data_IF_512742170758
#
_entry.id   IF_512742170758
#
_cell.length_a   1.000
_cell.length_b   1.000
_cell.length_c   1.000
_cell.angle_alpha   90.00
_cell.angle_beta   90.00
_cell.angle_gamma   90.00
#
_symmetry.space_group_name_H-M   'P 1'
#
loop_
_entity.id
_entity.type
_entity.pdbx_description
1 polymer ?
#
# COMPACT_ATOMS: atom_id res chain seq x y z
N UNK A 1 -11.94 2.21 14.22
CA UNK A 1 -11.28 1.21 13.34
C UNK A 1 -10.87 0.06 13.29
N UNK A 2 -11.48 -0.92 12.29
CA UNK A 2 -12.08 -2.48 12.30
C UNK A 2 -10.69 -3.00 11.48
N UNK A 3 -10.52 -4.34 12.42
CA UNK A 3 -9.35 -5.48 11.88
C UNK A 3 -10.37 -6.37 11.59
N UNK A 4 -10.19 -7.16 10.80
CA UNK A 4 -10.38 -8.84 10.37
C UNK A 4 -9.25 -9.53 10.32
N UNK A 5 -9.48 -10.86 10.98
CA UNK A 5 -10.88 -11.51 11.78
C UNK A 5 -10.99 -10.79 13.10
N UNK A 6 -12.52 -10.47 13.12
CA UNK A 6 -12.89 -9.37 14.38
C UNK A 6 -13.08 -10.38 15.74
N UNK A 7 -12.27 -10.36 17.04
CA UNK A 7 -12.29 -10.68 17.94
C UNK A 7 -12.53 -9.65 18.69
N UNK A 8 -14.54 -9.74 19.43
CA UNK A 8 -14.52 -8.80 20.51
C UNK A 8 -13.80 -9.07 21.58
N UNK A 9 -13.19 -7.68 22.07
CA UNK A 9 -12.65 -7.85 23.51
C UNK A 9 -14.15 -8.71 24.35
N UNK A 10 -14.75 -8.58 24.36
CA UNK A 10 -15.50 -9.30 25.38
C UNK A 10 -15.54 -10.60 25.59
N UNK A 11 -15.65 -11.31 24.12
CA UNK A 11 -15.52 -12.83 23.75
C UNK A 11 -14.34 -13.24 23.87
N UNK A 12 -13.07 -12.84 24.30
CA UNK A 12 -12.14 -13.29 25.04
C UNK A 12 -11.30 -13.33 26.74
N UNK A 13 -12.33 -12.58 27.14
CA UNK A 13 -12.78 -12.49 28.50
C UNK A 13 -13.00 -13.71 29.49
N UNK A 14 -12.25 -14.51 30.03
CA UNK A 14 -12.30 -15.95 30.47
C UNK A 14 -12.25 -17.45 29.14
N UNK A 15 -11.56 -16.81 28.42
CA UNK A 15 -11.67 -17.69 27.51
C UNK A 15 -10.31 -18.87 28.06
N UNK A 16 -10.46 -20.31 28.39
CA UNK A 16 -9.76 -21.68 28.16
C UNK A 16 -8.14 -21.44 27.37
N UNK A 17 -7.39 -22.12 28.07
CA UNK A 17 -5.88 -22.18 27.61
C UNK A 17 -6.30 -22.70 26.17
N UNK A 18 -6.85 -24.14 25.79
CA UNK A 18 -7.31 -24.83 24.71
C UNK A 18 -7.57 -23.62 24.04
N UNK A 19 -8.92 -22.93 23.70
CA UNK A 19 -9.52 -21.60 22.90
C UNK A 19 -8.54 -20.79 22.60
N UNK A 20 -7.24 -20.05 23.79
CA UNK A 20 -6.52 -19.49 23.58
C UNK A 20 -5.50 -20.08 22.45
N UNK A 21 -4.90 -21.23 22.85
CA UNK A 21 -3.77 -21.89 21.73
C UNK A 21 -4.74 -21.86 20.22
N UNK A 22 -5.71 -22.58 20.00
CA UNK A 22 -6.12 -22.30 19.03
C UNK A 22 -6.21 -20.81 17.89
N UNK A 23 -6.24 -20.06 18.73
CA UNK A 23 -6.53 -18.77 18.74
C UNK A 23 -4.57 -18.16 18.02
N UNK A 24 -4.37 -18.44 18.74
CA UNK A 24 -2.34 -18.26 18.71
C UNK A 24 -1.77 -18.83 16.96
N UNK A 25 -2.62 -20.54 17.15
CA UNK A 25 -2.42 -21.55 15.93
C UNK A 25 -3.17 -20.92 14.56
N UNK A 26 -4.17 -20.35 14.54
CA UNK A 26 -4.96 -19.89 13.56
C UNK A 26 -4.67 -19.04 12.32
N UNK A 27 -4.33 -19.78 11.10
CA UNK A 27 -3.43 -18.87 10.32
C UNK A 27 -4.18 -17.80 9.90
N UNK A 28 -5.16 -17.25 9.81
CA UNK A 28 -5.68 -15.87 9.82
C UNK A 28 -5.37 -14.94 10.64
N UNK A 29 -4.58 -15.54 11.60
CA UNK A 29 -4.04 -14.52 12.40
C UNK A 29 -5.15 -13.53 13.41
N UNK A 30 -6.60 -13.87 14.13
CA UNK A 30 -7.29 -12.96 14.54
C UNK A 30 -6.48 -11.90 15.76
N UNK A 31 -5.34 -12.26 16.36
CA UNK A 31 -4.88 -11.46 17.41
C UNK A 31 -4.10 -10.18 16.68
N UNK A 32 -3.94 -10.07 15.62
CA UNK A 32 -2.80 -9.37 15.29
C UNK A 32 -3.91 -8.36 14.63
N UNK A 33 -3.34 -6.93 15.22
CA UNK A 33 -3.98 -5.84 14.45
C UNK A 33 -3.43 -5.63 13.15
N UNK A 34 -3.41 -5.56 12.08
CA UNK A 34 -4.10 -5.72 10.70
C UNK A 34 -3.82 -3.93 10.22
N UNK A 35 -4.38 -3.13 11.25
CA UNK A 35 -4.83 -1.81 11.10
C UNK A 35 -3.67 -0.74 11.43
N UNK A 36 -3.24 -0.84 12.85
CA UNK A 36 -2.08 -0.25 13.58
C UNK A 36 -0.76 -1.58 13.29
N UNK A 37 -0.65 -2.50 13.02
CA UNK A 37 0.71 -3.59 12.93
C UNK A 37 1.13 -4.11 11.83
N UNK A 38 0.16 -3.91 11.11
CA UNK A 38 0.19 -4.38 9.20
C UNK A 38 0.87 -3.08 8.84
N UNK A 39 2.54 -3.94 8.27
CA UNK A 39 3.10 -2.84 7.20
C UNK A 39 3.11 -4.05 5.85
N UNK A 40 2.71 -2.87 5.19
CA UNK A 40 2.15 -3.15 3.62
C UNK A 40 2.85 -2.37 2.57
N UNK A 41 3.34 -2.78 1.83
CA UNK A 41 3.69 -1.55 0.89
C UNK A 41 2.31 -0.53 0.51
N UNK A 42 2.58 0.99 0.97
CA UNK A 42 0.89 1.29 0.01
C UNK A 42 1.14 1.61 -1.27
N UNK A 43 1.24 0.72 -1.94
CA UNK A 43 1.37 0.81 -3.72
C UNK A 43 0.81 2.41 -4.37
N UNK A 44 0.09 2.63 -4.87
CA UNK A 44 -0.39 3.50 -5.40
C UNK A 44 -1.07 4.65 -4.60
N UNK A 45 -1.43 4.06 -3.40
CA UNK A 45 -2.16 5.00 -2.46
C UNK A 45 -1.40 6.17 -1.91
N UNK A 46 0.35 6.08 -1.94
CA UNK A 46 0.83 7.27 -2.15
C UNK A 46 1.29 8.38 -2.78
N UNK A 47 0.92 8.16 -3.98
CA UNK A 47 0.89 9.08 -5.53
C UNK A 47 0.57 10.22 -4.65
N UNK A 48 -0.47 10.16 -4.74
CA UNK A 48 -1.11 11.83 -4.02
C UNK A 48 0.18 12.92 -3.40
N UNK A 49 0.55 12.07 -2.23
CA UNK A 49 1.97 12.35 -1.78
C UNK A 49 3.36 13.00 -1.97
N UNK A 50 3.85 12.45 -3.32
CA UNK A 50 4.75 12.52 -3.26
C UNK A 50 4.36 13.33 -4.61
N UNK A 51 3.03 13.45 -5.10
CA UNK A 51 2.54 14.98 -6.12
C UNK A 51 2.62 16.30 -5.28
N UNK A 52 2.53 16.08 -4.16
CA UNK A 52 2.06 17.00 -3.06
C UNK A 52 3.61 17.93 -3.10
N UNK A 53 4.35 16.34 -2.74
CA UNK A 53 5.65 16.80 -2.36
C UNK A 53 6.54 17.31 -3.25
N UNK A 54 6.78 17.09 -4.84
CA UNK A 54 6.91 17.22 -5.81
C UNK A 54 6.44 18.53 -6.55
N UNK A 55 5.68 19.49 -6.46
CA UNK A 55 4.62 20.08 -6.36
C UNK A 55 5.45 21.67 -5.13
N UNK A 56 5.29 21.25 -4.23
CA UNK A 56 6.07 21.89 -3.26
C UNK A 56 7.23 22.23 -3.02
N UNK A 57 8.09 21.84 -3.92
CA UNK A 57 9.44 22.07 -3.85
C UNK A 57 10.07 22.48 -5.19
N UNK A 58 9.18 22.58 -6.13
CA UNK A 58 8.99 23.19 -7.67
C UNK A 58 9.63 21.88 -8.45
N UNK A 59 10.06 20.32 -8.24
CA UNK A 59 10.21 19.63 -9.15
C UNK A 59 9.51 19.41 -10.55
N UNK A 60 8.24 20.06 -9.64
CA UNK A 60 6.78 19.44 -11.13
C UNK A 60 6.38 21.19 -10.70
N UNK A 61 5.18 21.77 -12.16
CA UNK A 61 4.24 22.30 -12.09
C UNK A 61 2.70 21.68 -12.27
N UNK A 62 1.84 22.37 -12.34
CA UNK A 62 -0.02 21.98 -12.76
C UNK A 62 0.35 21.91 -14.29
N UNK A 63 1.14 22.16 -14.85
CA UNK A 63 1.08 22.58 -16.30
C UNK A 63 1.90 21.25 -16.94
N UNK A 64 2.83 20.75 -16.19
CA UNK A 64 3.66 20.22 -16.71
C UNK A 64 2.91 18.67 -16.88
N UNK A 65 3.58 17.93 -18.30
CA UNK A 65 2.75 16.60 -18.77
C UNK A 65 4.11 15.88 -19.39
N UNK A 66 4.12 14.64 -18.54
CA UNK A 66 5.31 13.78 -19.15
C UNK A 66 4.12 12.54 -20.06
N UNK A 67 5.11 12.57 -21.54
CA UNK A 67 4.80 11.17 -21.93
C UNK A 67 4.52 9.92 -21.68
N UNK A 68 3.90 9.52 -21.65
CA UNK A 68 3.71 7.75 -20.65
C UNK A 68 3.18 6.85 -22.32
N UNK A 69 4.26 6.19 -22.70
CA UNK A 69 4.49 4.90 -23.94
C UNK A 69 4.24 3.42 -22.65
N UNK A 70 4.05 3.62 -21.71
CA UNK A 70 3.37 2.09 -20.41
C UNK A 70 5.30 1.55 -19.80
N UNK A 71 6.11 2.55 -20.07
CA UNK A 71 7.40 2.05 -19.40
C UNK A 71 8.30 3.20 -18.92
N UNK A 72 9.26 3.38 -18.06
CA UNK A 72 10.41 4.54 -17.35
C UNK A 72 11.25 4.19 -17.47
N UNK A 73 12.69 4.92 -18.14
CA UNK A 73 13.80 4.59 -18.06
C UNK A 73 14.59 5.55 -17.99
N UNK A 74 15.58 5.62 -16.89
CA UNK A 74 16.73 6.23 -16.64
C UNK A 74 17.81 6.60 -17.39
N UNK A 75 18.14 7.84 -18.32
CA UNK A 75 19.07 7.74 -19.37
C UNK A 75 20.39 7.47 -18.41
N UNK A 76 21.00 7.12 -17.70
CA UNK A 76 21.96 6.17 -17.26
C UNK A 76 21.97 5.07 -16.89
N UNK A 77 20.81 4.35 -16.42
CA UNK A 77 20.80 2.99 -16.44
C UNK A 77 19.41 2.49 -16.83
N UNK A 78 20.34 1.40 -18.24
CA UNK A 78 18.96 0.78 -19.24
C UNK A 78 18.12 -0.49 -18.46
N UNK A 79 18.01 -0.11 -17.06
CA UNK A 79 16.44 -0.60 -16.19
C UNK A 79 15.43 -0.08 -16.68
N UNK A 80 14.54 -1.18 -17.43
CA UNK A 80 12.90 -0.28 -17.28
C UNK A 80 12.07 -0.47 -16.42
N UNK A 81 11.04 0.18 -16.01
CA UNK A 81 10.03 0.23 -15.37
C UNK A 81 8.70 0.36 -16.15
N UNK A 82 8.11 -0.62 -16.14
CA UNK A 82 6.87 -0.97 -16.35
C UNK A 82 5.79 -0.08 -15.67
N UNK A 83 4.82 0.51 -16.58
CA UNK A 83 3.35 0.78 -15.98
C UNK A 83 2.65 -0.29 -16.19
N UNK A 84 1.53 -0.11 -15.18
CA UNK A 84 0.19 -0.98 -14.77
C UNK A 84 -0.47 -1.28 -16.34
N UNK A 85 -0.64 -0.56 -17.04
CA UNK A 85 -1.33 -0.10 -18.31
C UNK A 85 -0.49 -0.87 -19.28
N UNK A 86 -0.11 -1.58 -20.60
CA UNK A 86 0.27 -1.53 -21.60
C UNK A 86 0.34 -0.44 -22.69
N UNK A 87 1.43 0.20 -23.41
CA UNK A 87 1.05 0.93 -23.83
C UNK A 87 1.08 2.24 -23.55
N UNK A 88 0.46 2.49 -22.32
CA UNK A 88 0.66 3.86 -21.44
C UNK A 88 -0.84 4.64 -21.66
N UNK A 89 -0.49 5.62 -20.93
CA UNK A 89 -1.92 6.85 -20.80
C UNK A 89 -2.04 7.86 -21.70
N UNK A 90 -0.87 7.89 -22.62
CA UNK A 90 -0.43 8.87 -23.44
C UNK A 90 0.07 10.13 -22.91
N UNK A 91 -0.91 10.35 -21.79
CA UNK A 91 -0.21 11.89 -21.31
C UNK A 91 -0.78 11.47 -19.60
N UNK A 92 0.10 11.97 -18.64
CA UNK A 92 0.05 11.60 -17.60
C UNK A 92 0.55 13.48 -16.52
N UNK A 93 -0.09 13.97 -15.69
CA UNK A 93 -0.14 14.88 -15.00
C UNK A 93 0.45 14.82 -13.73
#
# INVERSE_FOLDING_TARGET
MLKHPINKANDLRGISSAQYQELLNDPSRPLFNRAFMGLYPPGSAIKPLFATFALSNSYTNWEETIFDDGFFRFEEEQRVFNAWKEGGMDIQI
#
